data_IF_807635197966
#
_entry.id   IF_807635197966
#
_cell.length_a   1.000
_cell.length_b   1.000
_cell.length_c   1.000
_cell.angle_alpha   90.00
_cell.angle_beta   90.00
_cell.angle_gamma   90.00
#
_symmetry.space_group_name_H-M   'P 1'
#
loop_
_entity.id
_entity.type
_entity.pdbx_description
1 polymer ?
#
# COMPACT_ATOMS: atom_id res chain seq x y z
N UNK A 1 -31.00 14.58 40.75
CA UNK A 1 -31.37 14.32 39.60
C UNK A 1 -30.48 13.87 38.81
N UNK A 2 -29.92 12.25 39.50
CA UNK A 2 -28.91 11.85 38.60
C UNK A 2 -29.47 10.77 37.49
N UNK A 3 -29.62 10.83 36.15
CA UNK A 3 -29.92 9.98 35.53
C UNK A 3 -29.60 8.66 35.02
N UNK A 4 -29.98 7.64 35.62
CA UNK A 4 -29.94 6.38 35.46
C UNK A 4 -29.78 6.32 33.45
N UNK A 5 -28.22 6.19 33.19
CA UNK A 5 -28.12 6.27 32.03
C UNK A 5 -27.66 4.07 31.75
N UNK A 6 -28.99 3.80 30.88
CA UNK A 6 -28.82 2.33 30.47
C UNK A 6 -27.71 2.28 29.86
N UNK A 7 -26.55 1.20 30.31
CA UNK A 7 -25.38 0.72 29.60
C UNK A 7 -26.27 0.83 27.97
N UNK A 8 -25.12 1.54 26.93
CA UNK A 8 -25.64 0.81 25.88
C UNK A 8 -24.87 -0.58 25.36
N UNK A 9 -25.70 -1.29 25.18
CA UNK A 9 -25.40 -2.87 24.87
C UNK A 9 -24.01 -2.64 23.80
N UNK A 10 -23.11 -3.46 24.14
CA UNK A 10 -22.09 -3.69 23.48
C UNK A 10 -22.63 -3.94 21.85
N UNK A 11 -21.56 -3.20 20.86
CA UNK A 11 -21.47 -3.86 19.45
C UNK A 11 -21.36 -5.28 19.34
N UNK A 12 -22.23 -6.03 18.50
CA UNK A 12 -21.86 -7.68 18.43
C UNK A 12 -20.34 -7.20 18.01
N UNK A 13 -19.11 -8.20 17.99
CA UNK A 13 -18.33 -8.28 17.68
C UNK A 13 -18.69 -8.98 16.39
N UNK A 14 -18.47 -8.50 15.28
CA UNK A 14 -18.70 -9.50 13.79
C UNK A 14 -17.34 -10.54 14.17
N UNK A 15 -17.44 -11.65 14.44
CA UNK A 15 -16.32 -12.78 14.30
C UNK A 15 -15.89 -13.28 13.18
N UNK A 16 -16.35 -12.33 11.84
CA UNK A 16 -16.26 -12.69 10.31
C UNK A 16 -14.66 -12.24 10.49
N UNK A 17 -13.32 -13.08 10.18
CA UNK A 17 -12.43 -12.41 9.67
C UNK A 17 -12.15 -11.71 9.02
N UNK A 18 -11.10 -10.54 9.48
CA UNK A 18 -10.66 -9.35 8.33
C UNK A 18 -10.77 -9.81 7.04
N UNK A 19 -11.09 -9.30 5.97
CA UNK A 19 -11.72 -9.94 4.30
C UNK A 19 -10.02 -9.55 3.85
N UNK A 20 -9.45 -10.89 3.98
CA UNK A 20 -8.51 -10.71 3.27
C UNK A 20 -8.34 -10.12 1.68
N UNK A 21 -8.03 -9.35 1.14
CA UNK A 21 -7.45 -9.18 -0.35
C UNK A 21 -7.67 -10.66 -1.28
N UNK A 22 -7.83 -10.79 -2.11
CA UNK A 22 -7.98 -12.42 -3.29
C UNK A 22 -6.78 -11.44 -3.87
N UNK A 23 -5.86 -12.68 -3.69
CA UNK A 23 -4.65 -12.51 -4.36
C UNK A 23 -4.88 -12.58 -6.06
N UNK A 24 -4.79 -11.28 -6.63
CA UNK A 24 -4.83 -11.35 -7.88
C UNK A 24 -3.61 -11.27 -8.69
N UNK A 25 -3.37 -12.38 -10.10
CA UNK A 25 -2.32 -12.32 -10.58
C UNK A 25 -1.55 -10.61 -11.10
N UNK A 26 -0.19 -10.89 -10.82
CA UNK A 26 0.15 -9.39 -11.70
C UNK A 26 0.17 -8.96 -12.75
N UNK A 27 -0.43 -7.95 -12.41
CA UNK A 27 -0.46 -7.20 -14.32
C UNK A 27 1.10 -6.66 -14.69
N UNK A 28 1.36 -7.20 -16.23
CA UNK A 28 2.58 -6.76 -16.44
C UNK A 28 2.44 -5.97 -17.62
N UNK A 29 2.80 -4.51 -18.08
CA UNK A 29 2.99 -4.05 -19.02
C UNK A 29 4.35 -3.47 -19.59
N UNK A 30 4.91 -3.51 -20.71
CA UNK A 30 6.33 -2.86 -21.26
C UNK A 30 6.14 -1.93 -22.19
N UNK A 31 6.86 -1.09 -21.65
CA UNK A 31 6.48 0.42 -22.50
C UNK A 31 7.88 1.31 -22.31
N UNK A 32 8.07 1.50 -23.41
CA UNK A 32 9.60 2.61 -23.94
C UNK A 32 9.03 3.74 -23.94
N UNK A 33 9.90 4.60 -23.46
CA UNK A 33 9.62 5.99 -23.12
C UNK A 33 10.09 7.10 -24.49
N UNK A 34 9.50 8.25 -24.76
CA UNK A 34 9.47 8.92 -26.27
C UNK A 34 11.23 9.61 -25.93
N UNK A 35 11.52 9.62 -25.10
CA UNK A 35 12.34 10.30 -24.87
C UNK A 35 13.32 10.00 -23.34
N UNK A 36 14.47 10.78 -22.73
CA UNK A 36 15.30 10.29 -22.05
C UNK A 36 14.52 10.22 -20.64
N UNK A 37 14.41 9.46 -19.90
CA UNK A 37 14.12 8.44 -18.13
C UNK A 37 14.61 8.32 -17.38
N UNK A 38 15.32 8.70 -16.47
CA UNK A 38 15.64 8.87 -15.19
C UNK A 38 14.77 8.39 -14.04
N UNK A 39 14.62 6.73 -13.92
CA UNK A 39 14.18 6.06 -13.21
C UNK A 39 14.20 6.60 -11.79
N UNK A 40 15.46 6.89 -11.58
CA UNK A 40 16.15 6.98 -9.89
C UNK A 40 15.61 8.64 -9.67
N UNK A 41 16.10 9.62 -10.68
CA UNK A 41 15.40 10.81 -10.34
C UNK A 41 13.85 11.04 -10.18
N UNK A 42 12.91 10.42 -10.60
CA UNK A 42 11.66 10.65 -11.27
C UNK A 42 10.91 9.25 -9.86
N UNK A 43 11.43 8.81 -9.59
CA UNK A 43 10.81 7.12 -8.50
C UNK A 43 11.71 7.74 -6.82
N UNK A 44 12.37 8.05 -7.04
CA UNK A 44 13.71 8.37 -5.62
C UNK A 44 12.62 9.29 -4.72
N UNK A 45 12.22 10.62 -4.86
CA UNK A 45 11.30 10.67 -3.69
C UNK A 45 10.64 9.99 -3.09
N UNK A 46 10.12 9.02 -3.81
CA UNK A 46 8.77 8.24 -3.59
C UNK A 46 9.20 7.67 -1.79
N UNK A 47 10.25 7.31 -1.79
CA UNK A 47 10.79 6.39 -0.28
C UNK A 47 10.93 7.31 1.02
N UNK A 48 10.36 6.59 1.74
CA UNK A 48 10.21 7.42 2.49
C UNK A 48 11.22 7.29 3.99
N UNK A 49 12.35 7.21 3.18
CA UNK A 49 13.75 7.35 4.31
C UNK A 49 14.74 5.62 3.78
N UNK A 50 15.84 5.82 4.68
CA UNK A 50 17.07 4.90 4.80
C UNK A 50 16.21 3.03 5.17
N UNK A 51 16.48 2.43 4.48
CA UNK A 51 15.40 0.71 4.50
C UNK A 51 14.40 0.65 4.37
N UNK A 52 13.31 1.60 3.60
CA UNK A 52 11.52 1.63 3.38
C UNK A 52 12.20 0.20 2.58
N UNK A 53 10.98 -0.61 3.29
CA UNK A 53 10.52 -2.04 2.75
C UNK A 53 9.40 -1.93 1.75
N UNK A 54 9.09 -0.68 1.64
CA UNK A 54 8.07 -0.53 0.30
C UNK A 54 8.87 -0.02 -1.12
N UNK A 55 9.74 0.42 -0.95
CA UNK A 55 10.58 0.39 -1.90
C UNK A 55 11.91 0.17 -1.93
N UNK A 56 12.58 -0.58 -3.24
CA UNK A 56 13.70 -1.28 -3.28
C UNK A 56 14.32 -1.01 -4.98
N UNK A 57 15.29 -0.34 -4.90
CA UNK A 57 16.16 -1.27 -6.32
C UNK A 57 17.19 -2.22 -6.47
N UNK A 58 17.32 -2.77 -7.36
CA UNK A 58 17.96 -4.02 -7.64
C UNK A 58 18.79 -3.60 -8.59
N UNK A 59 20.01 -4.34 -8.37
CA UNK A 59 21.35 -4.00 -9.17
C UNK A 59 21.12 -4.17 -10.82
N UNK A 60 20.02 -4.59 -11.24
CA UNK A 60 20.14 -4.64 -12.59
C UNK A 60 19.11 -3.27 -13.21
N UNK A 61 18.67 -2.43 -12.13
CA UNK A 61 18.29 -1.09 -12.50
C UNK A 61 16.19 -1.04 -12.20
N UNK A 62 16.32 -2.23 -11.98
CA UNK A 62 14.55 -2.64 -11.45
C UNK A 62 14.44 -1.86 -10.20
N UNK A 63 12.98 -1.37 -10.36
CA UNK A 63 12.96 -0.78 -9.11
C UNK A 63 11.32 -1.18 -8.93
N UNK A 64 11.58 -1.74 -7.37
CA UNK A 64 9.85 -2.34 -6.92
C UNK A 64 9.29 -1.28 -5.82
N UNK A 65 8.29 -0.93 -6.22
CA UNK A 65 7.44 -0.16 -5.15
C UNK A 65 6.09 -0.75 -4.73
N UNK A 66 5.43 -0.63 -3.12
CA UNK A 66 4.56 -1.07 -3.34
C UNK A 66 3.34 0.41 -2.94
N UNK A 67 2.40 0.14 -3.45
CA UNK A 67 1.44 1.71 -3.29
C UNK A 67 0.00 1.03 -3.56
N UNK A 68 -1.41 2.05 -2.79
CA UNK A 68 -2.27 1.56 -2.90
C UNK A 68 -2.43 2.44 -4.06
N UNK A 69 -3.28 1.52 -5.11
CA UNK A 69 -4.33 2.74 -5.95
C UNK A 69 -5.83 2.71 -5.54
N UNK A 70 -6.59 3.82 -5.42
CA UNK A 70 -7.81 4.35 -5.52
C UNK A 70 -8.45 2.78 -5.98
#
# INVERSE_FOLDING_TARGET
MAGRFAPRPPRAVVRDGIPRQALAPGRVRVWAPDGPLDLGLVLGPLRRGPGDPTFRTMPDGSVWRTGRTP
#
